data_IF_119332202311
#
_entry.id   IF_119332202311
#
_cell.length_a   1.000
_cell.length_b   1.000
_cell.length_c   1.000
_cell.angle_alpha   90.00
_cell.angle_beta   90.00
_cell.angle_gamma   90.00
#
_symmetry.space_group_name_H-M   'P 1'
#
loop_
_entity.id
_entity.type
_entity.pdbx_description
1 polymer ?
#
# COMPACT_ATOMS: atom_id res chain seq x y z
N UNK A 1 -7.18 9.86 6.94
CA UNK A 1 -6.02 9.94 7.04
C UNK A 1 -5.97 10.90 8.64
N UNK A 2 -6.15 11.77 9.08
CA UNK A 2 -6.23 12.68 10.15
C UNK A 2 -7.11 12.29 11.23
N UNK A 3 -7.86 11.72 11.05
CA UNK A 3 -8.98 10.97 12.16
C UNK A 3 -8.11 9.66 12.67
N UNK A 4 -7.23 9.09 11.68
CA UNK A 4 -6.25 7.44 12.38
C UNK A 4 -5.19 8.05 13.31
N UNK A 5 -4.96 8.89 12.73
CA UNK A 5 -3.72 10.03 13.47
C UNK A 5 -4.04 10.12 14.88
N UNK A 6 -5.40 11.27 14.67
CA UNK A 6 -5.98 11.23 16.09
C UNK A 6 -6.41 10.16 17.06
N UNK A 7 -7.05 9.09 16.64
CA UNK A 7 -7.66 7.84 17.31
C UNK A 7 -6.05 7.23 17.83
N UNK A 8 -5.20 7.01 17.00
CA UNK A 8 -3.92 6.44 18.08
C UNK A 8 -3.39 6.83 18.56
N UNK A 9 -3.03 8.50 18.63
CA UNK A 9 -2.67 8.94 19.55
C UNK A 9 -3.68 8.90 21.01
N UNK A 10 -5.10 8.75 21.15
CA UNK A 10 -5.70 8.33 22.08
C UNK A 10 -6.01 7.14 22.76
N UNK A 11 -5.72 6.53 21.66
CA UNK A 11 -5.63 4.71 22.14
C UNK A 11 -3.47 4.42 22.69
N UNK A 12 -3.22 5.00 22.34
CA UNK A 12 -1.36 5.01 23.06
C UNK A 12 -1.60 5.84 24.34
N UNK A 13 -2.64 7.12 24.71
CA UNK A 13 -1.96 8.20 26.05
C UNK A 13 -1.83 7.19 26.82
N UNK A 14 -0.65 7.59 27.57
CA UNK A 14 -0.26 7.21 28.88
C UNK A 14 -0.22 5.29 28.64
N UNK A 15 0.33 4.98 27.80
CA UNK A 15 0.68 3.61 27.97
C UNK A 15 2.51 3.43 26.72
N UNK A 16 3.24 2.28 27.06
CA UNK A 16 3.93 1.84 26.36
C UNK A 16 3.77 1.71 25.10
N UNK A 17 3.10 1.81 24.27
CA UNK A 17 2.68 1.87 22.89
C UNK A 17 3.01 3.12 22.41
N UNK A 18 2.76 4.09 23.44
CA UNK A 18 3.25 5.76 22.73
C UNK A 18 4.43 6.17 21.97
N UNK A 19 5.30 4.79 22.86
CA UNK A 19 6.86 5.17 22.80
C UNK A 19 7.66 3.96 21.42
N UNK A 20 6.81 3.74 20.87
CA UNK A 20 6.79 2.59 20.16
C UNK A 20 6.61 3.38 18.25
N UNK A 21 7.77 2.45 17.50
CA UNK A 21 7.12 3.27 16.35
C UNK A 21 5.87 2.97 15.06
N UNK A 22 5.47 3.18 14.47
CA UNK A 22 4.62 2.85 13.81
C UNK A 22 4.87 1.47 13.29
N UNK A 23 5.81 1.44 12.95
CA UNK A 23 6.43 0.22 12.49
C UNK A 23 6.25 -1.33 13.29
N UNK A 24 6.97 -0.66 14.44
CA UNK A 24 6.67 -1.48 15.88
C UNK A 24 5.86 -1.84 16.27
N UNK A 25 4.51 -0.81 16.25
CA UNK A 25 2.99 -1.11 16.54
C UNK A 25 2.56 -2.15 15.42
N UNK A 26 2.59 -2.03 13.89
CA UNK A 26 2.54 -2.71 13.00
C UNK A 26 2.64 -4.22 13.36
N UNK A 27 4.03 -4.32 14.09
CA UNK A 27 4.33 -5.83 13.74
C UNK A 27 3.81 -5.96 15.39
N UNK A 28 3.55 -5.12 16.09
CA UNK A 28 3.40 -5.78 17.70
C UNK A 28 2.04 -5.86 18.14
N UNK A 29 1.38 -4.79 17.98
CA UNK A 29 -0.10 -4.55 18.20
C UNK A 29 -0.78 -5.47 17.78
N UNK A 30 -2.86 -5.45 18.29
CA UNK A 30 -3.48 -6.13 17.47
C UNK A 30 -5.05 -4.79 17.94
N UNK A 31 -5.59 -5.23 17.28
CA UNK A 31 -7.21 -4.47 17.37
C UNK A 31 -7.09 -3.37 16.81
N UNK A 32 -7.86 -2.43 17.80
CA UNK A 32 -7.67 -0.58 17.48
C UNK A 32 -6.59 -0.22 17.29
N UNK A 33 -5.69 -0.16 18.62
CA UNK A 33 -4.18 0.45 17.78
C UNK A 33 -3.37 0.01 16.61
N UNK A 34 -3.29 -1.57 16.46
CA UNK A 34 -3.02 -1.85 15.20
C UNK A 34 -3.67 -1.31 13.93
N UNK A 35 -4.97 -0.99 13.67
CA UNK A 35 -5.71 -0.87 12.75
C UNK A 35 -5.55 0.96 12.83
N UNK A 36 -5.11 1.43 13.74
CA UNK A 36 -4.83 3.32 13.21
C UNK A 36 -3.94 2.99 13.18
N UNK A 37 -2.55 2.36 13.63
CA UNK A 37 -1.32 2.74 13.17
C UNK A 37 -0.97 2.45 12.13
N UNK A 38 -1.40 1.31 11.23
CA UNK A 38 -1.45 0.60 10.14
C UNK A 38 -2.04 1.17 9.29
N UNK A 39 -3.33 1.79 9.30
CA UNK A 39 -3.96 3.20 8.37
C UNK A 39 -3.27 4.12 8.56
N UNK A 40 -2.40 5.03 9.54
CA UNK A 40 -1.59 6.15 9.82
C UNK A 40 -0.51 5.91 8.73
N UNK A 41 0.02 4.48 8.53
CA UNK A 41 1.34 4.52 8.07
C UNK A 41 0.81 3.74 6.26
N UNK A 42 0.11 2.91 6.43
CA UNK A 42 -0.66 2.67 5.05
C UNK A 42 -0.97 4.25 3.66
N UNK A 43 -1.53 5.03 4.35
CA UNK A 43 -2.40 6.43 3.86
C UNK A 43 -0.88 7.31 3.66
N UNK A 44 -0.10 7.27 4.79
CA UNK A 44 1.39 7.54 4.55
C UNK A 44 2.03 7.56 3.54
N UNK A 45 2.36 6.07 3.53
CA UNK A 45 3.00 5.49 2.24
C UNK A 45 2.24 5.82 1.01
N UNK A 46 1.36 5.26 1.27
CA UNK A 46 0.55 5.66 -0.63
C UNK A 46 0.06 7.04 -0.88
N UNK A 47 0.67 8.08 -0.22
CA UNK A 47 0.63 9.56 -0.94
C UNK A 47 1.79 9.56 -1.39
N UNK A 48 2.97 8.72 -0.75
CA UNK A 48 4.16 8.78 -1.30
C UNK A 48 4.48 8.24 -2.55
N UNK A 49 3.94 6.93 -2.82
CA UNK A 49 3.00 6.47 -4.52
C UNK A 49 2.79 7.02 -5.31
N UNK A 50 1.93 8.10 -4.76
CA UNK A 50 1.81 9.31 -5.96
C UNK A 50 2.67 10.15 -6.17
N UNK A 51 2.32 10.72 -7.71
CA UNK A 51 3.26 12.10 -7.80
C UNK A 51 2.41 12.76 -8.74
N UNK A 52 2.19 14.16 -8.96
CA UNK A 52 2.36 14.72 -10.27
C UNK A 52 3.10 14.37 -11.22
N UNK A 53 2.42 13.99 -12.78
CA UNK A 53 3.23 13.15 -14.06
C UNK A 53 3.97 12.54 -13.52
N UNK A 54 3.64 11.23 -12.51
CA UNK A 54 3.74 10.12 -12.37
C UNK A 54 3.68 9.10 -13.49
N UNK A 55 3.21 7.92 -13.46
CA UNK A 55 2.82 6.87 -14.01
C UNK A 55 4.01 6.50 -15.28
N UNK A 56 3.63 5.55 -16.28
CA UNK A 56 4.37 5.28 -16.97
C UNK A 56 5.47 4.22 -16.56
N UNK A 57 6.22 3.66 -17.41
CA UNK A 57 6.69 2.81 -17.08
C UNK A 57 8.28 2.95 -16.61
N UNK A 58 8.42 2.15 -15.32
CA UNK A 58 9.73 2.39 -14.34
C UNK A 58 10.82 2.20 -15.57
N UNK A 59 11.85 2.18 -14.65
CA UNK A 59 13.41 1.78 -15.35
C UNK A 59 13.92 1.59 -14.65
N UNK A 60 15.09 1.10 -14.47
CA UNK A 60 16.48 0.68 -14.21
C UNK A 60 15.65 -0.57 -12.52
N UNK A 61 16.19 -0.83 -11.86
CA UNK A 61 16.15 -1.73 -11.10
C UNK A 61 15.01 -2.35 -10.62
N UNK A 62 13.96 -1.47 -10.51
CA UNK A 62 12.55 -1.95 -10.46
C UNK A 62 12.12 -2.60 -11.62
N UNK A 63 12.14 -2.13 -13.25
CA UNK A 63 11.96 -2.61 -13.85
C UNK A 63 12.49 -4.23 -14.45
N UNK A 64 13.87 -4.39 -13.81
CA UNK A 64 14.35 -5.94 -13.69
C UNK A 64 13.65 -6.70 -12.47
N UNK A 65 13.47 -6.16 -11.56
CA UNK A 65 13.01 -7.19 -10.74
C UNK A 65 12.04 -7.02 -11.13
N UNK A 66 10.56 -6.37 -11.28
CA UNK A 66 9.16 -6.49 -11.93
C UNK A 66 9.22 -7.56 -13.00
N UNK A 67 10.32 -8.02 -14.41
CA UNK A 67 10.68 -8.80 -14.89
C UNK A 67 11.13 -10.07 -14.99
N UNK A 68 11.59 -9.95 -13.68
CA UNK A 68 12.12 -10.98 -13.12
C UNK A 68 11.09 -11.77 -12.58
N UNK A 69 10.38 -11.31 -12.05
CA UNK A 69 9.20 -12.01 -10.97
C UNK A 69 8.07 -12.46 -11.80
N UNK A 70 7.55 -11.16 -12.31
CA UNK A 70 6.39 -11.59 -13.25
C UNK A 70 6.31 -11.40 -15.12
N UNK A 71 7.58 -11.75 -15.57
CA UNK A 71 8.03 -11.87 -16.79
C UNK A 71 7.75 -10.85 -17.72
N UNK A 72 6.86 -9.63 -17.41
CA UNK A 72 6.71 -8.48 -17.79
C UNK A 72 6.01 -7.09 -17.03
N UNK A 73 6.55 -6.34 -17.35
CA UNK A 73 5.74 -4.97 -16.68
C UNK A 73 4.26 -4.94 -16.66
N UNK A 74 3.59 -5.96 -17.89
CA UNK A 74 2.21 -5.84 -18.52
C UNK A 74 1.63 -6.65 -17.51
N UNK A 75 2.34 -8.04 -17.39
CA UNK A 75 1.80 -9.19 -16.40
C UNK A 75 1.41 -8.74 -15.06
N UNK A 76 2.41 -7.93 -14.18
CA UNK A 76 2.60 -7.36 -13.30
C UNK A 76 1.56 -6.55 -13.04
N UNK A 77 1.62 -5.37 -14.09
CA UNK A 77 0.32 -4.18 -13.82
C UNK A 77 -0.92 -5.31 -14.05
N UNK A 78 -1.42 -6.07 -14.78
CA UNK A 78 -2.39 -6.93 -15.11
C UNK A 78 -3.00 -7.80 -13.50
N UNK A 79 -1.90 -8.42 -13.21
CA UNK A 79 -1.60 -8.69 -11.79
C UNK A 79 -2.31 -7.83 -10.59
N UNK A 80 -1.84 -6.93 -10.34
CA UNK A 80 -2.01 -6.02 -9.33
C UNK A 80 -3.27 -5.20 -9.74
N UNK A 81 -3.73 -4.67 -11.14
CA UNK A 81 -4.93 -4.21 -11.46
C UNK A 81 -5.77 -5.23 -11.13
N UNK A 82 -5.98 -6.56 -10.98
CA UNK A 82 -7.14 -7.63 -10.96
C UNK A 82 -6.97 -7.76 -9.32
N UNK A 83 -6.19 -7.60 -8.84
CA UNK A 83 -5.98 -8.16 -7.10
C UNK A 83 -6.77 -6.24 -6.31
N UNK A 84 -6.52 -5.52 -6.71
CA UNK A 84 -6.64 -4.34 -6.44
C UNK A 84 -8.63 -4.54 -6.48
N UNK A 85 -8.63 -4.49 -7.59
CA UNK A 85 -10.45 -4.18 -7.99
C UNK A 85 -10.96 -5.93 -7.25
N UNK A 86 -10.61 -7.15 -7.53
CA UNK A 86 -11.05 -8.12 -7.04
C UNK A 86 -11.23 -8.39 -5.49
N UNK A 87 -10.73 -7.31 -4.68
CA UNK A 87 -10.56 -7.04 -3.14
C UNK A 87 -11.69 -7.10 -2.54
N UNK A 88 -12.58 -7.74 -2.44
CA UNK A 88 -14.25 -7.70 -1.70
C UNK A 88 -14.16 -6.34 -0.57
N UNK A 89 -14.45 -5.39 -0.29
CA UNK A 89 -14.77 -4.89 0.58
C UNK A 89 -13.62 -3.66 1.11
N UNK A 90 -13.25 -3.15 1.74
CA UNK A 90 -12.05 -2.37 2.12
C UNK A 90 -11.11 -2.80 2.08
N UNK A 91 -9.79 -2.08 1.52
CA UNK A 91 -8.20 -2.84 1.95
C UNK A 91 -7.70 -2.24 0.85
N UNK A 92 -6.04 -2.55 0.22
CA UNK A 92 -5.29 -2.31 0.19
C UNK A 92 -4.54 -3.13 -0.97
N UNK A 93 -4.05 -2.90 -2.47
CA UNK A 93 -3.15 -3.73 -3.29
C UNK A 93 -1.87 -3.52 -2.85
N UNK A 94 -1.19 -4.35 -2.84
CA UNK A 94 0.25 -3.89 -2.90
C UNK A 94 1.26 -4.69 -3.30
N UNK A 95 2.35 -4.03 -3.71
CA UNK A 95 3.49 -4.75 -4.29
C UNK A 95 4.77 -4.88 -3.20
N UNK A 96 5.33 -6.05 -3.06
CA UNK A 96 6.01 -6.19 -1.84
C UNK A 96 6.95 -7.32 -2.45
N UNK A 97 8.17 -6.82 -1.63
CA UNK A 97 9.47 -8.09 -1.80
C UNK A 97 9.50 -8.65 -0.99
N UNK A 98 9.71 -9.85 -1.22
CA UNK A 98 10.04 -11.12 0.39
C UNK A 98 11.38 -11.00 0.86
N UNK A 99 11.54 -11.47 1.99
CA UNK A 99 12.64 -12.34 2.37
C UNK A 99 14.18 -12.61 1.67
N UNK A 100 13.63 -13.29 0.32
CA UNK A 100 14.31 -13.81 -0.38
C UNK A 100 14.42 -13.00 -1.33
N UNK A 101 14.24 -11.92 -1.58
CA UNK A 101 14.23 -10.39 -2.85
C UNK A 101 13.68 -10.99 -3.65
N UNK A 102 12.31 -11.99 -3.85
CA UNK A 102 11.55 -11.87 -5.16
C UNK A 102 10.55 -10.72 -4.70
N UNK A 103 9.81 -10.16 -6.06
CA UNK A 103 9.02 -9.49 -5.32
C UNK A 103 7.20 -10.63 -5.92
N UNK A 104 6.10 -9.83 -5.00
CA UNK A 104 4.73 -10.30 -4.95
C UNK A 104 3.96 -9.27 -4.78
N UNK A 105 2.79 -9.62 -5.46
CA UNK A 105 1.48 -8.80 -5.45
C UNK A 105 0.58 -9.61 -4.38
N UNK A 106 -0.12 -8.80 -3.50
CA UNK A 106 -1.47 -9.18 -2.64
C UNK A 106 -1.99 -8.72 -2.24
N UNK A 107 -3.56 -8.85 -1.80
CA UNK A 107 -4.58 -7.71 -1.55
C UNK A 107 -4.95 -7.93 0.08
N UNK A 108 -4.52 -7.18 0.61
CA UNK A 108 -4.60 -6.98 2.26
C UNK A 108 -6.28 -6.41 3.12
N UNK A 109 -7.42 -6.98 3.78
CA UNK A 109 -8.34 -6.50 4.18
C UNK A 109 -8.41 -5.72 5.06
N UNK A 110 -9.46 -4.28 4.86
CA UNK A 110 -9.10 -3.36 6.26
C UNK A 110 -7.72 -2.66 5.83
N UNK A 111 -6.92 -2.86 7.14
CA UNK A 111 -5.65 -2.32 8.03
C UNK A 111 -4.44 -3.15 7.34
N UNK A 112 -4.69 -4.32 6.80
CA UNK A 112 -3.33 -4.86 6.80
C UNK A 112 -2.42 -4.59 5.96
N UNK A 113 -1.35 -4.92 6.36
CA UNK A 113 0.08 -3.89 6.15
C UNK A 113 0.93 -5.17 6.02
N UNK A 114 1.68 -5.25 4.69
CA UNK A 114 2.86 -6.59 4.31
C UNK A 114 4.10 -5.99 5.79
N UNK A 115 4.40 -4.89 6.46
CA UNK A 115 5.37 -5.25 7.55
C UNK A 115 4.82 -6.43 8.44
N UNK A 116 3.54 -6.35 9.09
CA UNK A 116 2.88 -7.48 9.98
C UNK A 116 3.87 -8.82 9.73
N UNK A 117 3.67 -9.26 8.35
CA UNK A 117 4.12 -10.17 7.79
C UNK A 117 6.02 -10.44 7.32
N UNK A 118 7.00 -9.47 7.84
CA UNK A 118 8.07 -9.59 7.45
C UNK A 118 8.12 -9.13 6.15
N UNK A 119 7.78 -8.56 5.26
CA UNK A 119 7.96 -8.31 4.34
C UNK A 119 7.83 -6.70 4.03
N UNK A 120 8.94 -6.19 2.47
CA UNK A 120 8.88 -4.79 2.25
C UNK A 120 7.94 -4.40 1.29
N UNK A 121 7.11 -3.48 1.69
CA UNK A 121 6.27 -2.74 1.01
C UNK A 121 7.26 -1.65 -0.03
N UNK A 122 6.82 -1.98 -1.14
CA UNK A 122 6.96 -1.44 -2.86
C UNK A 122 6.26 -0.23 -3.37
N UNK A 123 4.95 -0.63 -2.83
CA UNK A 123 4.02 0.32 -3.60
C UNK A 123 2.39 -0.15 -3.12
N UNK A 124 1.66 0.77 -2.76
CA UNK A 124 -0.09 0.15 -2.67
C UNK A 124 -1.19 1.23 -3.24
N UNK A 125 -2.14 0.60 -3.11
CA UNK A 125 -3.38 0.92 -4.05
C UNK A 125 -4.13 1.44 -2.75
N UNK A 126 -5.08 2.31 -2.71
CA UNK A 126 -6.06 2.30 -1.24
C UNK A 126 -7.05 1.89 -2.40
N UNK A 127 -8.11 0.79 -1.43
CA UNK A 127 -9.43 0.56 -2.45
C UNK A 127 -10.76 0.52 -1.47
N UNK A 128 -10.30 1.10 -0.55
CA UNK A 128 -11.45 1.51 0.61
C UNK A 128 -12.64 2.73 0.04
N UNK A 129 -13.22 2.43 -0.24
CA UNK A 129 -14.35 3.20 -1.12
C UNK A 129 -14.17 4.64 -0.82
N UNK A 130 -13.83 4.98 0.34
CA UNK A 130 -13.59 6.89 0.64
C UNK A 130 -12.27 7.21 -0.67
N UNK A 131 -11.58 6.51 -1.00
CA UNK A 131 -10.26 6.90 -2.13
C UNK A 131 -10.87 6.99 -3.58
N UNK A 132 -12.13 6.71 -3.84
CA UNK A 132 -12.60 6.95 -5.11
C UNK A 132 -13.77 7.15 -5.44
N UNK A 133 -14.78 7.22 -4.28
CA UNK A 133 -16.17 7.19 -4.36
C UNK A 133 -16.20 8.69 -4.89
N UNK A 134 -15.97 9.65 -4.26
CA UNK A 134 -16.17 10.71 -4.74
C UNK A 134 -16.15 11.37 -6.37
N UNK A 135 -14.80 10.68 -7.03
CA UNK A 135 -14.48 10.93 -8.32
C UNK A 135 -15.09 9.86 -9.39
N UNK A 136 -15.25 8.21 -8.84
CA UNK A 136 -15.63 7.18 -9.18
C UNK A 136 -16.94 6.84 -9.05
N UNK A 137 -17.34 6.75 -7.65
CA UNK A 137 -18.72 6.16 -7.29
C UNK A 137 -17.90 4.83 -7.53
N UNK A 138 -19.11 3.42 -8.03
CA UNK A 138 -18.78 2.43 -8.04
C UNK A 138 -17.72 2.19 -8.89
N UNK A 139 -17.40 3.17 -9.47
CA UNK A 139 -16.60 2.16 -10.67
C UNK A 139 -14.80 2.20 -10.11
N UNK A 140 -14.47 1.59 -9.35
CA UNK A 140 -13.26 0.99 -8.73
C UNK A 140 -11.70 0.88 -10.24
N UNK A 141 -12.60 0.22 -10.91
CA UNK A 141 -11.65 -0.16 -12.26
C UNK A 141 -11.48 0.93 -12.89
N UNK A 142 -12.07 2.08 -12.95
CA UNK A 142 -11.76 3.08 -13.35
C UNK A 142 -10.84 4.33 -12.48
N UNK A 143 -11.29 4.45 -11.38
CA UNK A 143 -9.91 4.52 -10.80
C UNK A 143 -8.67 4.05 -10.30
N UNK A 144 -8.52 2.45 -10.80
CA UNK A 144 -7.27 2.12 -10.50
C UNK A 144 -6.40 2.00 -11.73
N UNK A 145 -7.56 1.89 -12.99
CA UNK A 145 -7.31 2.42 -14.63
C UNK A 145 -6.07 4.31 -14.40
N UNK A 146 -6.84 4.87 -13.39
CA UNK A 146 -6.20 6.42 -13.22
C UNK A 146 -5.13 6.21 -12.23
N UNK A 147 -4.93 5.10 -11.17
CA UNK A 147 -4.18 5.41 -10.19
C UNK A 147 -2.65 4.83 -11.16
N UNK A 148 -2.64 4.35 -11.97
CA UNK A 148 -1.30 3.91 -12.69
C UNK A 148 -0.89 5.11 -13.51
N UNK A 149 -1.52 6.29 -14.07
CA UNK A 149 -0.83 7.30 -14.31
C UNK A 149 -0.10 8.05 -13.39
N UNK A 150 -0.50 7.84 -12.42
CA UNK A 150 0.22 8.46 -10.98
C UNK A 150 1.22 8.19 -10.27
N UNK A 151 1.49 6.60 -10.52
CA UNK A 151 2.34 6.01 -9.93
C UNK A 151 3.60 7.08 -9.65
N UNK A 152 4.16 6.96 -8.57
CA UNK A 152 5.61 7.70 -8.26
C UNK A 152 6.91 6.34 -8.16
N UNK A 153 7.42 5.95 -9.75
CA UNK A 153 8.18 4.85 -9.59
C UNK A 153 10.00 5.44 -8.91
N UNK A 154 9.97 6.70 -8.49
CA UNK A 154 11.02 7.00 -8.14
C UNK A 154 10.74 6.49 -6.53
N UNK A 155 10.29 6.40 -5.97
CA UNK A 155 9.59 6.08 -4.54
C UNK A 155 9.30 4.61 -4.55
N UNK A 156 9.28 3.93 -5.42
CA UNK A 156 8.91 2.55 -5.64
C UNK A 156 10.50 1.82 -5.48
N UNK A 157 11.07 2.81 -6.29
CA UNK A 157 12.72 2.25 -6.44
C UNK A 157 13.38 2.40 -5.27
N UNK A 158 13.26 3.61 -4.66
CA UNK A 158 13.76 4.33 -3.63
C UNK A 158 13.65 2.83 -2.31
N UNK A 159 12.37 2.28 -2.40
CA UNK A 159 12.36 1.13 -1.38
C UNK A 159 12.66 -0.07 -1.67
N UNK A 160 12.98 -0.24 -2.65
CA UNK A 160 13.24 -1.83 -3.58
C UNK A 160 14.64 -2.17 -2.83
#
# INVERSE_FOLDING_TARGET
HNAYVTNLNKLTDGKPEAEKSLEDLIKTAKGPVFNNAAQVWNHTFYWNCLKPQGGGLPTGAILEAINASFGSFEEFKTLFTNLAVGLFGSGWAWLVKDEDGTLGVEAMSNAGNPLANGQTPLLTCDVWEHAYYIDYRNARVKYVETFWALVNWEFVTKNL
#
